data_IF_167663266087
#
_entry.id   IF_167663266087
#
_cell.length_a   1.000
_cell.length_b   1.000
_cell.length_c   1.000
_cell.angle_alpha   90.00
_cell.angle_beta   90.00
_cell.angle_gamma   90.00
#
_symmetry.space_group_name_H-M   'P 1'
#
loop_
_entity.id
_entity.type
_entity.pdbx_description
1 polymer ?
#
# COMPACT_ATOMS: atom_id res chain seq x y z
N UNK A 1 -22.59 5.61 8.80
CA UNK A 1 -23.76 5.03 8.90
C UNK A 1 -23.29 3.43 7.70
N UNK A 2 -23.13 3.68 5.99
CA UNK A 2 -22.82 2.73 4.95
C UNK A 2 -21.67 2.03 6.03
N UNK A 3 -20.48 2.72 6.67
CA UNK A 3 -19.24 2.15 6.49
C UNK A 3 -19.43 0.85 7.59
N UNK A 4 -20.57 1.67 8.65
CA UNK A 4 -20.57 0.59 10.29
C UNK A 4 -21.59 -0.79 9.54
N UNK A 5 -22.67 -0.59 8.66
CA UNK A 5 -22.99 -1.66 8.41
C UNK A 5 -22.10 -2.48 7.05
N UNK A 6 -21.30 -2.45 6.80
CA UNK A 6 -20.19 -2.77 6.39
C UNK A 6 -19.80 -3.90 6.87
N UNK A 7 -19.28 -3.62 8.67
CA UNK A 7 -18.13 -4.56 9.19
C UNK A 7 -19.25 -5.48 9.89
N UNK A 8 -18.55 -6.67 10.17
CA UNK A 8 -19.35 -7.88 10.91
C UNK A 8 -18.84 -7.55 12.05
N UNK A 9 -19.37 -8.55 12.96
CA UNK A 9 -19.00 -8.75 14.23
C UNK A 9 -17.72 -9.41 14.74
N UNK A 10 -16.89 -8.82 15.39
CA UNK A 10 -15.08 -9.04 15.49
C UNK A 10 -14.79 -8.23 14.21
N UNK A 11 -14.93 -7.75 13.29
CA UNK A 11 -14.26 -6.31 12.55
C UNK A 11 -14.51 -5.41 13.16
N UNK A 12 -13.38 -4.02 12.73
CA UNK A 12 -13.19 -2.76 13.67
C UNK A 12 -12.84 -2.29 11.92
N UNK A 13 -13.01 -0.58 12.14
CA UNK A 13 -12.15 0.11 11.22
C UNK A 13 -11.55 1.33 12.33
N UNK A 14 -10.41 1.11 12.06
CA UNK A 14 -9.36 2.35 12.42
C UNK A 14 -9.25 3.62 11.33
N UNK A 15 -9.61 4.55 11.63
CA UNK A 15 -9.98 5.59 10.80
C UNK A 15 -9.09 6.63 10.94
N UNK A 16 -7.61 6.92 10.47
CA UNK A 16 -6.72 7.86 11.26
C UNK A 16 -6.50 8.96 10.51
N UNK A 17 -6.66 10.22 11.63
CA UNK A 17 -6.57 11.49 10.91
C UNK A 17 -5.83 12.74 11.43
N UNK A 18 -5.68 13.60 11.01
CA UNK A 18 -5.10 14.73 11.76
C UNK A 18 -5.56 15.75 11.73
N UNK A 19 -5.27 16.20 12.46
CA UNK A 19 -5.27 17.94 12.84
C UNK A 19 -4.20 19.24 13.11
N UNK A 20 -4.09 20.07 12.74
CA UNK A 20 -3.03 21.07 13.33
C UNK A 20 -3.49 21.49 14.51
N UNK A 21 -2.45 22.24 15.72
CA UNK A 21 -3.03 22.48 16.63
C UNK A 21 -1.81 24.12 16.47
N UNK A 22 -2.34 24.96 16.48
CA UNK A 22 -1.67 26.24 16.81
C UNK A 22 -0.45 26.00 17.80
N UNK A 23 -0.33 25.61 19.23
CA UNK A 23 0.43 25.43 19.99
C UNK A 23 1.04 24.23 20.12
N UNK A 24 0.67 23.24 19.44
CA UNK A 24 1.29 22.05 19.39
C UNK A 24 2.18 21.23 18.20
N UNK A 25 1.29 21.78 16.80
CA UNK A 25 1.49 21.63 15.71
C UNK A 25 0.85 20.52 15.40
N UNK A 26 0.95 19.61 13.99
CA UNK A 26 0.07 18.60 13.79
C UNK A 26 -0.13 17.25 14.69
N UNK A 27 -1.10 16.95 15.13
CA UNK A 27 -1.52 15.95 15.71
C UNK A 27 -2.23 14.79 15.19
N UNK A 28 -2.39 13.42 15.61
CA UNK A 28 -2.88 12.33 15.29
C UNK A 28 -3.71 11.47 15.89
N UNK A 29 -5.23 11.41 15.71
CA UNK A 29 -5.99 11.02 16.06
C UNK A 29 -6.58 9.41 15.37
N UNK A 30 -7.64 8.67 15.80
CA UNK A 30 -8.13 7.38 15.58
C UNK A 30 -9.57 7.62 15.71
N UNK A 31 -10.51 7.29 14.55
CA UNK A 31 -11.94 7.24 14.80
C UNK A 31 -12.35 5.71 14.82
N UNK A 32 -12.37 4.91 15.74
CA UNK A 32 -12.69 3.42 15.83
C UNK A 32 -14.08 3.30 15.60
N UNK A 33 -14.46 2.51 15.07
CA UNK A 33 -15.61 1.96 14.35
C UNK A 33 -15.95 0.78 14.34
N UNK A 34 -17.01 -0.19 15.04
CA UNK A 34 -17.10 -1.49 14.91
C UNK A 34 -19.08 -1.51 14.87
N UNK A 35 -19.35 -2.05 14.44
CA UNK A 35 -20.81 -2.46 14.19
C UNK A 35 -21.77 -2.48 15.00
N UNK A 36 -21.90 -2.35 16.40
CA UNK A 36 -22.14 -2.24 17.55
C UNK A 36 -22.51 -0.83 18.17
N UNK A 37 -21.51 -0.16 18.39
CA UNK A 37 -21.47 1.16 19.11
C UNK A 37 -22.46 2.52 18.05
N UNK A 38 -23.30 2.78 18.61
CA UNK A 38 -24.28 4.06 17.98
C UNK A 38 -23.23 5.21 17.48
N UNK A 39 -22.02 5.32 18.03
CA UNK A 39 -21.08 6.65 17.25
C UNK A 39 -19.81 5.97 17.31
N UNK A 40 -18.32 6.69 15.76
CA UNK A 40 -17.55 6.40 16.28
C UNK A 40 -16.77 6.66 17.43
N UNK A 41 -15.91 5.90 18.20
CA UNK A 41 -14.94 6.19 19.06
C UNK A 41 -13.60 7.21 18.62
N UNK A 42 -13.65 7.95 19.39
CA UNK A 42 -12.08 9.19 19.18
C UNK A 42 -11.34 9.12 19.64
N UNK A 43 -10.02 8.40 19.17
CA UNK A 43 -8.70 8.25 20.82
C UNK A 43 -8.25 9.57 20.13
N UNK A 44 -7.02 10.44 20.76
CA UNK A 44 -5.92 11.00 20.37
C UNK A 44 -4.70 10.06 20.52
N UNK A 45 -4.24 10.36 19.74
CA UNK A 45 -2.77 8.96 19.70
C UNK A 45 -1.73 10.01 20.07
N UNK A 46 -0.75 10.90 19.25
CA UNK A 46 -0.04 11.82 19.70
C UNK A 46 0.20 13.01 19.04
N UNK A 47 1.35 13.62 18.97
CA UNK A 47 1.51 14.86 18.43
C UNK A 47 3.08 14.64 17.36
N UNK A 48 3.07 14.85 16.02
CA UNK A 48 3.88 14.54 15.24
C UNK A 48 5.15 14.33 15.96
N UNK A 49 5.80 15.91 16.55
CA UNK A 49 6.88 15.77 17.19
C UNK A 49 7.66 14.82 18.17
N UNK A 50 6.49 13.79 18.48
CA UNK A 50 6.89 12.86 18.95
C UNK A 50 7.40 11.63 18.61
N UNK A 51 6.76 11.48 17.20
CA UNK A 51 7.01 10.55 16.27
C UNK A 51 8.06 10.93 15.37
N UNK A 52 8.55 12.37 15.11
CA UNK A 52 9.76 12.69 14.39
C UNK A 52 11.19 12.56 15.21
N UNK A 53 10.91 13.05 16.90
CA UNK A 53 12.11 12.44 17.67
C UNK A 53 12.20 11.03 17.37
N UNK A 54 11.33 10.14 17.35
CA UNK A 54 12.31 8.31 17.19
C UNK A 54 12.50 8.00 15.95
N UNK A 55 12.31 9.08 14.79
CA UNK A 55 13.29 8.77 13.30
C UNK A 55 11.99 8.11 12.74
N UNK A 56 11.12 7.42 12.86
CA UNK A 56 9.71 6.62 12.30
C UNK A 56 9.68 6.58 11.01
N UNK A 57 10.10 8.24 10.28
CA UNK A 57 10.13 7.74 8.80
C UNK A 57 11.25 7.06 8.19
N UNK A 58 11.80 6.46 8.94
CA UNK A 58 13.29 5.87 8.21
C UNK A 58 12.85 4.29 8.51
N UNK A 59 13.31 3.23 7.15
CA UNK A 59 12.87 2.19 6.76
C UNK A 59 13.55 1.14 7.95
N UNK A 60 14.31 1.64 8.91
CA UNK A 60 15.19 0.65 9.57
C UNK A 60 14.22 0.53 11.00
N UNK A 61 13.31 1.58 11.34
CA UNK A 61 12.85 1.84 12.44
C UNK A 61 12.52 0.04 13.08
N UNK A 62 11.60 -0.34 12.17
CA UNK A 62 11.30 -1.47 12.23
C UNK A 62 12.42 -2.72 12.46
N UNK A 63 13.63 -2.67 12.75
CA UNK A 63 14.67 -3.87 12.43
C UNK A 63 15.28 -3.40 14.03
N UNK A 64 15.19 -1.82 14.60
CA UNK A 64 15.21 -1.86 16.08
C UNK A 64 14.14 -1.45 17.07
N UNK A 65 14.27 -2.84 18.24
CA UNK A 65 12.97 -3.07 18.36
C UNK A 65 13.02 -1.88 19.56
N UNK A 66 13.98 -0.97 19.99
CA UNK A 66 13.29 -0.14 21.02
C UNK A 66 12.71 0.95 20.56
N UNK A 67 12.88 1.33 19.07
CA UNK A 67 12.17 2.49 18.56
C UNK A 67 10.90 2.22 17.95
N UNK A 68 10.92 1.20 17.57
CA UNK A 68 9.20 -0.10 17.19
C UNK A 68 8.20 -0.41 19.12
N UNK A 69 9.03 -0.58 19.53
CA UNK A 69 8.17 -0.41 20.83
C UNK A 69 7.67 0.85 21.66
N UNK A 70 8.53 2.04 20.95
CA UNK A 70 7.83 3.15 21.37
C UNK A 70 6.76 3.91 20.54
N UNK A 71 6.67 3.58 18.96
CA UNK A 71 5.98 3.66 18.21
C UNK A 71 4.52 2.96 18.62
N UNK A 72 5.07 1.49 18.88
CA UNK A 72 3.59 0.69 19.21
C UNK A 72 3.09 1.69 20.47
N UNK A 73 3.76 2.10 21.29
CA UNK A 73 2.90 2.65 22.86
C UNK A 73 2.33 3.83 22.39
N UNK A 74 2.56 4.95 21.29
CA UNK A 74 2.08 5.99 21.05
C UNK A 74 0.71 5.35 20.30
N UNK A 75 1.20 4.65 19.24
CA UNK A 75 0.15 4.46 18.40
C UNK A 75 -0.64 3.73 18.36
N UNK A 76 -0.57 1.94 19.07
CA UNK A 76 -1.49 0.73 19.55
C UNK A 76 -1.59 0.76 20.67
N UNK A 77 -0.80 1.21 21.53
CA UNK A 77 -1.48 1.03 23.53
C UNK A 77 -3.31 1.92 23.27
N UNK A 78 -3.00 3.48 23.04
CA UNK A 78 -4.48 4.05 23.07
C UNK A 78 -5.49 3.20 22.09
N UNK A 79 -5.28 2.40 21.75
CA UNK A 79 -6.08 1.46 20.40
C UNK A 79 -6.75 -0.13 21.49
N UNK A 80 -5.64 -0.75 21.93
CA UNK A 80 -5.78 -1.89 22.33
C UNK A 80 -7.08 -2.38 22.72
N UNK A 81 -7.54 -1.63 23.99
CA UNK A 81 -8.70 -2.39 24.83
C UNK A 81 -9.96 -2.28 23.95
N UNK A 82 -10.08 -1.75 22.71
CA UNK A 82 -11.10 -1.33 22.15
C UNK A 82 -10.84 -2.44 20.66
N UNK A 83 -10.21 -3.30 20.82
CA UNK A 83 -9.70 -4.18 19.61
C UNK A 83 -9.65 -5.68 20.51
N UNK A 84 -10.71 -6.40 20.56
CA UNK A 84 -10.89 -8.01 20.56
C UNK A 84 -9.50 -8.26 19.92
N UNK A 85 -8.78 -9.58 20.76
CA UNK A 85 -7.34 -10.31 19.79
C UNK A 85 -8.78 -11.64 19.58
N UNK A 86 -7.52 -11.31 18.14
CA UNK A 86 -8.36 -12.07 16.80
C UNK A 86 -9.08 -11.13 15.80
N UNK A 87 -9.32 -10.13 15.93
CA UNK A 87 -10.11 -10.01 15.12
C UNK A 87 -9.79 -9.11 13.97
N UNK A 88 -10.06 -8.74 12.97
CA UNK A 88 -10.35 -8.17 11.68
C UNK A 88 -10.07 -6.59 11.86
N UNK A 89 -8.80 -5.83 11.93
CA UNK A 89 -8.67 -4.29 11.87
C UNK A 89 -8.34 -3.85 10.92
N UNK A 90 -9.52 -3.31 9.86
CA UNK A 90 -9.14 -2.64 8.78
C UNK A 90 -8.63 -1.33 9.35
N UNK A 91 -7.16 0.01 8.43
CA UNK A 91 -7.12 0.74 8.68
C UNK A 91 -7.22 1.57 7.94
N UNK A 92 -7.48 2.32 8.34
CA UNK A 92 -6.65 3.66 6.74
C UNK A 92 -5.90 5.11 7.25
N UNK A 93 -4.78 4.81 6.81
CA UNK A 93 -3.44 5.53 7.46
C UNK A 93 -3.74 7.09 7.06
N UNK A 94 -3.18 7.97 7.69
CA UNK A 94 -3.30 9.78 7.25
C UNK A 94 -1.84 10.02 7.97
N UNK A 95 -1.63 10.80 6.13
CA UNK A 95 0.43 11.20 6.59
C UNK A 95 1.11 10.16 6.45
N UNK A 96 2.18 10.96 7.85
CA UNK A 96 3.25 9.80 7.85
C UNK A 96 2.72 8.37 8.33
N UNK A 97 1.76 8.08 8.83
CA UNK A 97 0.87 6.76 9.33
C UNK A 97 1.21 5.52 7.92
N UNK A 98 1.16 6.17 6.54
CA UNK A 98 1.49 5.70 5.39
C UNK A 98 2.86 5.03 5.71
N UNK A 99 3.93 5.25 6.42
CA UNK A 99 5.11 4.63 6.24
C UNK A 99 5.17 3.83 7.29
N UNK A 100 3.88 3.35 8.24
CA UNK A 100 4.17 2.56 9.48
C UNK A 100 3.28 1.18 9.13
N UNK A 101 3.73 0.26 9.05
CA UNK A 101 2.95 -1.51 9.10
C UNK A 101 2.38 -1.47 10.05
N UNK A 102 1.08 -1.66 10.60
CA UNK A 102 0.86 -2.07 11.74
C UNK A 102 1.13 -3.37 12.34
N UNK A 103 0.82 -3.92 11.15
CA UNK A 103 1.05 -5.50 11.57
C UNK A 103 2.46 -6.23 11.55
N UNK A 104 3.23 -4.97 11.67
CA UNK A 104 4.86 -5.28 11.66
C UNK A 104 5.40 -4.42 12.80
N UNK A 105 4.22 -4.33 13.67
CA UNK A 105 5.11 -3.85 15.33
C UNK A 105 5.34 -5.11 16.25
N UNK A 106 6.92 -4.62 16.64
CA UNK A 106 6.86 -5.58 17.54
C UNK A 106 6.35 -5.51 19.02
N UNK A 107 5.81 -6.80 19.06
CA UNK A 107 5.33 -6.91 20.74
C UNK A 107 6.65 -7.31 21.94
N UNK A 108 6.44 -6.90 23.33
CA UNK A 108 7.31 -7.50 23.99
C UNK A 108 7.92 -8.82 24.02
N UNK A 109 7.22 -9.52 23.69
CA UNK A 109 7.59 -11.37 24.00
C UNK A 109 8.30 -11.71 22.17
N UNK A 110 8.50 -10.30 21.30
CA UNK A 110 9.11 -10.80 20.13
C UNK A 110 8.33 -11.19 19.49
N UNK A 111 7.49 -11.48 19.36
CA UNK A 111 6.35 -11.50 18.41
C UNK A 111 5.73 -10.04 17.75
N UNK A 112 4.80 -10.65 16.75
CA UNK A 112 4.43 -9.07 15.68
C UNK A 112 3.13 -8.72 16.10
N UNK A 113 2.18 -7.55 15.85
CA UNK A 113 1.04 -6.84 16.42
C UNK A 113 0.06 -8.43 15.45
N UNK A 114 0.60 -8.32 13.87
CA UNK A 114 -0.07 -8.81 13.17
C UNK A 114 -0.10 -10.44 13.37
N UNK A 115 0.38 -11.18 14.41
CA UNK A 115 0.21 -12.30 15.14
C UNK A 115 -0.86 -12.53 15.78
N UNK A 116 -1.42 -11.28 16.19
CA UNK A 116 -2.24 -11.52 17.15
C UNK A 116 -3.74 -10.85 16.65
N UNK A 117 -3.39 -9.83 15.34
CA UNK A 117 -4.50 -9.41 14.52
C UNK A 117 -4.25 -9.53 13.36
N UNK A 118 -5.79 -9.56 12.53
CA UNK A 118 -5.39 -9.70 11.32
C UNK A 118 -5.90 -8.12 10.30
N UNK A 119 -4.61 -7.68 10.14
CA UNK A 119 -5.02 -6.31 9.52
C UNK A 119 -4.92 -5.98 8.19
N UNK A 120 -5.61 -5.33 7.63
CA UNK A 120 -6.20 -4.85 6.46
C UNK A 120 -6.01 -3.47 5.95
N UNK A 121 -4.89 -2.85 5.24
CA UNK A 121 -4.74 -1.82 4.82
C UNK A 121 -5.63 -1.69 3.99
N UNK A 122 -6.27 -0.24 4.06
CA UNK A 122 -6.98 0.28 2.84
C UNK A 122 -6.66 1.57 2.63
N UNK A 123 -6.91 2.02 1.69
CA UNK A 123 -6.82 3.87 1.40
C UNK A 123 -7.64 4.37 1.38
N UNK A 124 -9.30 4.26 1.89
CA UNK A 124 -10.03 4.76 1.87
C UNK A 124 -11.22 3.86 2.86
N UNK A 125 -12.08 4.43 4.15
CA UNK A 125 -12.94 3.61 4.46
C UNK A 125 -14.32 3.35 3.19
N UNK A 126 -14.28 3.63 2.19
CA UNK A 126 -14.99 3.63 1.17
C UNK A 126 -15.07 2.39 0.58
N UNK A 127 -13.92 1.36 0.74
CA UNK A 127 -13.32 -0.08 -0.19
C UNK A 127 -14.00 -0.75 0.81
N UNK A 128 -14.59 -0.84 2.09
CA UNK A 128 -15.41 -1.54 2.90
C UNK A 128 -17.00 -1.93 2.59
N UNK A 129 -17.28 -0.44 1.98
CA UNK A 129 -19.00 -0.46 1.23
C UNK A 129 -18.68 -1.37 -0.26
N UNK A 130 -17.88 -0.83 -0.90
CA UNK A 130 -17.72 -1.43 -2.53
C UNK A 130 -17.62 -2.39 -2.28
N UNK A 131 -16.58 -3.19 -1.15
CA UNK A 131 -15.81 -4.70 -1.50
C UNK A 131 -16.97 -5.59 -1.25
N UNK A 132 -18.88 -5.44 -1.34
CA UNK A 132 -19.80 -6.39 -1.38
C UNK A 132 -20.22 -6.06 -2.26
N UNK A 133 -19.85 -6.17 -3.32
CA UNK A 133 -20.07 -6.02 -4.84
C UNK A 133 -19.04 -7.53 -5.43
N UNK A 134 -19.13 -8.32 -5.70
CA UNK A 134 -18.37 -9.50 -6.29
C UNK A 134 -18.29 -8.81 -8.01
N UNK A 135 -16.49 -8.68 -7.77
CA UNK A 135 -16.29 -8.00 -8.93
C UNK A 135 -15.30 -9.31 -10.38
N UNK A 136 -15.56 -10.26 -9.28
CA UNK A 136 -15.00 -11.62 -10.47
C UNK A 136 -15.65 -12.07 -10.81
N UNK A 137 -16.82 -11.24 -11.78
CA UNK A 137 -17.44 -12.30 -13.17
C UNK A 137 -16.57 -13.01 -14.05
N UNK A 138 -17.04 -13.85 -14.29
CA UNK A 138 -16.50 -14.98 -15.79
C UNK A 138 -15.47 -14.48 -16.85
N UNK A 139 -15.14 -13.87 -17.05
CA UNK A 139 -14.29 -13.63 -17.60
C UNK A 139 -12.77 -14.16 -17.59
N UNK A 140 -12.03 -14.61 -18.95
CA UNK A 140 -10.70 -15.19 -18.46
C UNK A 140 -10.06 -14.46 -17.63
N UNK A 141 -9.49 -14.96 -17.07
CA UNK A 141 -8.53 -14.47 -15.91
C UNK A 141 -7.31 -14.28 -16.70
N UNK A 142 -7.05 -12.18 -16.19
CA UNK A 142 -6.04 -11.97 -17.23
C UNK A 142 -5.06 -11.23 -16.05
N UNK A 143 -3.67 -11.53 -16.39
CA UNK A 143 -2.26 -10.72 -15.53
C UNK A 143 -1.51 -10.24 -16.53
N UNK A 144 -1.14 -8.95 -15.60
CA UNK A 144 0.33 -8.33 -16.03
C UNK A 144 1.06 -8.34 -15.14
N UNK A 145 2.44 -8.58 -15.51
CA UNK A 145 3.45 -8.78 -14.45
C UNK A 145 4.40 -7.98 -14.89
N UNK A 146 5.20 -6.91 -14.16
CA UNK A 146 6.62 -5.93 -14.57
C UNK A 146 7.60 -6.61 -13.51
N UNK A 147 8.98 -7.01 -13.88
CA UNK A 147 9.64 -7.32 -12.99
C UNK A 147 10.74 -7.71 -13.46
N UNK A 148 12.20 -7.54 -13.24
CA UNK A 148 13.16 -7.52 -14.01
C UNK A 148 13.52 -6.62 -14.77
N UNK A 149 13.44 -5.14 -14.47
CA UNK A 149 13.02 -4.06 -15.75
C UNK A 149 14.77 -3.49 -15.68
N UNK A 150 15.16 -2.89 -16.80
CA UNK A 150 15.99 -2.45 -17.17
C UNK A 150 15.93 -0.82 -16.86
N UNK A 151 16.51 -0.75 -16.06
CA UNK A 151 17.10 1.38 -15.53
C UNK A 151 17.44 2.22 -16.41
N UNK A 152 18.97 1.42 -17.13
CA UNK A 152 19.71 2.50 -17.77
C UNK A 152 19.55 2.63 -19.62
N UNK A 153 18.31 2.33 -19.66
CA UNK A 153 17.64 2.24 -20.93
C UNK A 153 18.10 3.61 -22.09
N UNK A 154 18.76 3.67 -23.05
CA UNK A 154 19.26 4.96 -23.53
C UNK A 154 17.92 5.45 -24.22
N UNK A 155 17.56 6.67 -24.44
CA UNK A 155 16.60 6.91 -24.61
C UNK A 155 15.80 6.90 -26.00
N UNK A 156 17.01 6.34 -26.81
CA UNK A 156 16.64 5.96 -28.55
C UNK A 156 16.15 4.74 -28.47
N UNK A 157 16.65 3.78 -27.40
CA UNK A 157 16.25 2.31 -27.14
C UNK A 157 14.60 2.67 -26.67
N UNK A 158 14.15 3.61 -25.66
CA UNK A 158 13.07 3.77 -24.73
C UNK A 158 11.96 3.90 -26.38
N UNK A 159 12.54 5.26 -26.77
CA UNK A 159 11.58 5.65 -28.10
C UNK A 159 10.82 4.52 -29.17
N UNK A 160 12.36 3.86 -29.69
CA UNK A 160 11.89 2.88 -30.24
C UNK A 160 10.67 1.34 -29.57
N UNK A 161 10.82 1.31 -28.36
CA UNK A 161 10.40 0.45 -27.52
C UNK A 161 8.96 0.95 -27.23
N UNK A 162 8.68 2.51 -27.14
CA UNK A 162 7.09 3.26 -27.42
C UNK A 162 6.68 3.36 -28.14
N UNK A 163 7.02 3.69 -29.63
CA UNK A 163 6.41 3.60 -30.99
C UNK A 163 5.20 1.66 -30.84
N UNK A 164 5.50 0.27 -30.10
CA UNK A 164 4.32 -0.44 -30.24
C UNK A 164 3.25 -0.31 -29.79
N UNK A 165 3.15 0.90 -28.56
CA UNK A 165 2.16 0.94 -28.23
C UNK A 165 1.26 2.70 -28.48
N UNK A 166 0.20 2.39 -29.37
CA UNK A 166 -0.57 4.06 -29.22
C UNK A 166 -1.27 4.60 -28.44
N UNK A 167 -0.65 5.75 -28.28
CA UNK A 167 -0.54 6.37 -26.60
C UNK A 167 -1.36 7.89 -27.26
N UNK A 168 -2.09 7.83 -28.25
CA UNK A 168 -2.55 9.12 -28.92
C UNK A 168 -3.37 10.15 -28.02
N UNK A 169 -4.44 8.83 -27.40
CA UNK A 169 -5.40 9.79 -26.40
C UNK A 169 -4.84 10.32 -24.79
N UNK A 170 -3.26 9.85 -24.09
CA UNK A 170 -2.34 9.65 -23.14
C UNK A 170 -1.74 10.83 -23.51
N UNK A 171 -1.00 11.53 -24.76
CA UNK A 171 -0.01 12.45 -24.44
C UNK A 171 -0.32 13.61 -23.82
N UNK A 172 -2.00 13.73 -23.33
CA UNK A 172 -2.01 14.92 -22.95
C UNK A 172 -1.83 15.07 -21.46
N UNK A 173 -1.49 14.02 -20.72
CA UNK A 173 -1.30 13.64 -19.36
C UNK A 173 -0.04 13.72 -19.36
N UNK A 174 0.87 13.75 -20.08
CA UNK A 174 2.50 13.86 -20.28
C UNK A 174 3.39 15.25 -19.82
N UNK A 175 2.95 15.58 -17.88
CA UNK A 175 3.76 16.66 -17.32
C UNK A 175 5.24 15.98 -17.95
N UNK A 176 5.92 17.09 -18.20
CA UNK A 176 7.51 16.93 -18.11
C UNK A 176 8.21 16.21 -16.48
N UNK A 177 8.14 14.79 -16.22
CA UNK A 177 8.31 14.43 -15.23
C UNK A 177 10.29 14.26 -15.66
N UNK A 178 10.86 15.31 -14.71
CA UNK A 178 12.50 15.40 -14.66
C UNK A 178 12.71 14.20 -14.08
N UNK A 179 13.29 12.92 -15.11
CA UNK A 179 14.06 11.95 -13.92
C UNK A 179 15.15 12.98 -13.33
N UNK A 180 14.92 12.76 -12.09
CA UNK A 180 15.97 12.80 -11.42
C UNK A 180 16.76 12.07 -11.41
N UNK A 181 18.25 12.42 -10.79
CA UNK A 181 20.05 12.03 -11.53
C UNK A 181 19.86 10.82 -10.94
N UNK A 182 18.80 10.26 -10.19
CA UNK A 182 19.00 9.06 -9.35
C UNK A 182 19.22 7.53 -10.13
N UNK A 183 20.69 6.97 -10.53
CA UNK A 183 20.79 5.77 -10.79
C UNK A 183 19.80 4.70 -10.37
N UNK A 184 18.75 4.05 -10.49
CA UNK A 184 18.55 2.90 -10.48
C UNK A 184 19.34 1.87 -10.44
N UNK A 185 19.59 1.05 -9.68
CA UNK A 185 20.38 -0.03 -9.75
C UNK A 185 19.31 -1.57 -10.15
N UNK A 186 19.63 -2.90 -10.82
CA UNK A 186 18.69 -3.85 -11.38
C UNK A 186 18.58 -4.15 -9.90
N UNK A 187 17.17 -5.05 -9.76
CA UNK A 187 16.14 -5.64 -9.00
C UNK A 187 16.56 -7.01 -9.01
N UNK A 188 17.83 -7.61 -8.90
CA UNK A 188 17.83 -9.50 -9.36
C UNK A 188 16.76 -10.54 -8.86
N UNK A 189 16.08 -10.09 -7.60
CA UNK A 189 15.19 -10.81 -7.25
C UNK A 189 13.37 -10.36 -7.80
N UNK A 190 13.15 -9.79 -7.80
CA UNK A 190 12.12 -8.76 -8.89
C UNK A 190 11.56 -9.78 -10.15
N UNK A 191 12.71 -10.28 -11.10
CA UNK A 191 12.92 -11.45 -12.00
C UNK A 191 12.48 -12.42 -11.81
N UNK A 192 13.01 -12.85 -10.84
CA UNK A 192 12.80 -14.98 -10.28
C UNK A 192 10.94 -14.19 -9.29
N UNK A 193 10.81 -13.51 -8.78
CA UNK A 193 9.47 -13.11 -8.00
C UNK A 193 8.59 -13.42 -9.61
N UNK A 194 8.82 -12.47 -10.51
CA UNK A 194 7.79 -12.42 -12.03
C UNK A 194 7.25 -13.71 -12.61
N UNK A 195 8.88 -14.45 -12.64
CA UNK A 195 8.98 -15.60 -13.11
C UNK A 195 7.99 -16.72 -12.08
N UNK A 196 8.16 -16.57 -11.07
CA UNK A 196 7.62 -17.93 -10.11
C UNK A 196 5.90 -17.19 -9.82
N UNK A 197 5.56 -16.23 -10.17
CA UNK A 197 4.12 -16.08 -10.34
C UNK A 197 3.88 -16.28 -11.63
N UNK A 198 4.06 -15.79 -12.62
CA UNK A 198 3.83 -16.14 -14.14
C UNK A 198 3.85 -17.65 -13.81
N UNK A 199 4.57 -18.70 -13.61
CA UNK A 199 4.04 -20.16 -13.23
C UNK A 199 3.05 -20.72 -12.40
N UNK A 200 2.87 -19.95 -11.38
CA UNK A 200 1.72 -20.36 -10.72
C UNK A 200 0.47 -20.12 -11.19
N UNK A 201 0.48 -18.80 -12.19
CA UNK A 201 -0.79 -18.27 -12.74
C UNK A 201 -1.17 -19.11 -13.77
N UNK A 202 0.07 -18.93 -14.98
CA UNK A 202 -0.36 -20.10 -15.68
C UNK A 202 -0.85 -21.26 -15.91
N UNK A 203 -0.24 -22.10 -14.53
CA UNK A 203 -0.72 -23.50 -14.04
C UNK A 203 -2.06 -23.39 -13.51
N UNK A 204 -2.72 -22.63 -13.05
CA UNK A 204 -3.86 -21.98 -12.85
C UNK A 204 -4.97 -21.17 -14.02
N UNK A 205 -4.54 -21.87 -15.13
CA UNK A 205 -5.06 -21.31 -16.25
C UNK A 205 -5.63 -19.55 -16.72
N UNK A 206 -4.64 -18.98 -16.14
CA UNK A 206 -4.75 -17.63 -16.35
C UNK A 206 -3.75 -17.19 -17.71
N UNK A 207 -4.23 -15.76 -18.00
CA UNK A 207 -3.80 -15.47 -19.54
C UNK A 207 -2.40 -14.32 -18.81
N UNK A 208 -1.38 -14.58 -18.72
CA UNK A 208 -0.33 -13.67 -18.31
C UNK A 208 0.87 -12.99 -19.30
N UNK A 209 0.73 -11.76 -19.41
CA UNK A 209 1.56 -11.21 -20.41
C UNK A 209 2.79 -10.53 -18.91
N UNK A 210 3.90 -11.08 -19.24
CA UNK A 210 5.17 -10.63 -18.61
C UNK A 210 5.98 -9.60 -19.29
N UNK A 211 6.28 -8.33 -18.93
CA UNK A 211 6.87 -7.23 -18.84
C UNK A 211 7.92 -7.09 -18.38
N UNK A 212 9.07 -7.76 -18.96
CA UNK A 212 10.30 -7.53 -18.80
C UNK A 212 11.37 -7.07 -19.31
N UNK A 213 12.65 -6.54 -18.62
CA UNK A 213 14.18 -5.72 -19.32
C UNK A 213 13.54 -4.51 -19.90
N UNK A 214 13.62 -4.89 -21.21
CA UNK A 214 13.00 -3.48 -22.06
C UNK A 214 12.07 -3.12 -22.26
N UNK A 215 10.79 -4.80 -22.50
CA UNK A 215 9.35 -4.85 -22.74
C UNK A 215 8.56 -3.85 -21.53
N UNK A 216 9.55 -3.85 -20.03
CA UNK A 216 8.50 -3.20 -19.20
C UNK A 216 9.04 -1.29 -19.15
N UNK A 217 8.19 -0.80 -19.88
CA UNK A 217 8.18 0.79 -20.13
C UNK A 217 6.85 1.43 -19.49
N UNK A 218 7.06 2.69 -19.23
CA UNK A 218 6.09 2.89 -19.09
C UNK A 218 4.93 3.21 -19.92
N UNK A 219 5.35 3.30 -21.08
CA UNK A 219 4.26 3.48 -21.90
C UNK A 219 3.45 2.17 -22.89
N UNK A 220 4.38 1.14 -22.26
CA UNK A 220 3.34 -0.31 -22.13
C UNK A 220 2.67 -0.37 -20.39
N UNK A 221 2.71 -0.16 -19.78
CA UNK A 221 1.69 0.39 -18.56
C UNK A 221 0.80 1.68 -18.71
N UNK A 222 0.86 2.66 -19.66
CA UNK A 222 -0.44 3.76 -19.81
C UNK A 222 -0.99 2.63 -21.16
N UNK A 223 -0.52 1.68 -21.93
CA UNK A 223 -1.43 1.21 -23.19
C UNK A 223 -2.42 0.63 -22.31
N UNK A 224 -2.53 0.09 -21.06
CA UNK A 224 -3.52 -0.26 -20.28
C UNK A 224 -4.52 0.24 -20.37
N UNK A 225 -4.69 1.54 -20.48
CA UNK A 225 -5.96 2.02 -19.89
C UNK A 225 -6.94 1.49 -20.63
N UNK A 226 -8.00 1.88 -19.97
CA UNK A 226 -9.30 1.08 -20.54
C UNK A 226 -9.63 -0.31 -20.52
N UNK A 227 -7.90 -1.07 -20.57
CA UNK A 227 -8.08 -2.53 -20.49
C UNK A 227 -7.36 -3.11 -19.77
N UNK A 228 -7.59 -2.68 -18.62
CA UNK A 228 -6.59 -2.98 -17.54
C UNK A 228 -6.96 -4.61 -17.15
N UNK A 229 -6.06 -5.56 -16.90
CA UNK A 229 -6.05 -6.63 -16.91
C UNK A 229 -6.20 -7.34 -14.94
N UNK A 230 -7.01 -8.48 -14.37
CA UNK A 230 -7.65 -8.49 -13.49
C UNK A 230 -6.84 -8.16 -12.07
N UNK A 231 -5.36 -9.09 -12.40
CA UNK A 231 -4.16 -8.90 -11.75
C UNK A 231 -2.94 -8.15 -12.63
N UNK A 232 -2.44 -6.88 -11.47
CA UNK A 232 -1.32 -6.29 -11.90
C UNK A 232 -0.19 -6.38 -10.98
N UNK A 233 0.98 -7.21 -11.26
CA UNK A 233 1.61 -7.13 -10.57
C UNK A 233 3.18 -6.35 -10.93
N UNK A 234 3.92 -5.19 -10.16
CA UNK A 234 4.43 -4.58 -10.41
C UNK A 234 6.08 -4.57 -9.63
N UNK A 235 6.97 -5.43 -9.86
CA UNK A 235 8.24 -5.59 -8.73
C UNK A 235 9.42 -4.68 -9.41
N UNK A 236 9.59 -3.08 -8.83
CA UNK A 236 10.45 -2.19 -8.89
C UNK A 236 10.59 -1.34 -7.84
N UNK A 237 11.57 -0.15 -7.95
CA UNK A 237 11.90 0.75 -7.10
C UNK A 237 10.77 1.24 -7.43
N UNK A 238 10.49 1.74 -5.60
CA UNK A 238 9.50 2.45 -5.52
C UNK A 238 10.20 4.04 -4.20
N UNK A 239 9.62 5.11 -4.62
CA UNK A 239 10.18 6.66 -4.19
C UNK A 239 8.73 7.51 -3.54
N UNK A 240 9.00 8.47 -2.77
CA UNK A 240 8.18 9.38 -2.14
C UNK A 240 9.15 10.44 -2.72
N UNK A 241 8.29 11.29 -3.04
CA UNK A 241 8.60 12.76 -3.07
C UNK A 241 7.87 13.51 -1.51
N UNK A 242 8.61 14.40 -0.59
CA UNK A 242 8.20 14.47 0.51
C UNK A 242 7.92 16.45 0.14
#
# INVERSE_FOLDING_TARGET
AAVKSALKPNEVLLDFTDYVSETVGRKYAAYIINNEDQYPLVKYLFAERQIDSLGITRPDIYYHQDYAMDVLRLLWEPLKEHIAEGATGYYVPSQMLFQVSLESLPLADGSLLGNHYNFVRLSSARELVKAQSPVLASAPHSAVLYGGLQYDLQPTAMAEKAKKYDLTDLLVMRGDMVRGDSIFCELPGSMQEIMQIEALLKANKWHVTPRMGMEGTEESFLSMHSKSPQLLQIATHGFYYT
#
